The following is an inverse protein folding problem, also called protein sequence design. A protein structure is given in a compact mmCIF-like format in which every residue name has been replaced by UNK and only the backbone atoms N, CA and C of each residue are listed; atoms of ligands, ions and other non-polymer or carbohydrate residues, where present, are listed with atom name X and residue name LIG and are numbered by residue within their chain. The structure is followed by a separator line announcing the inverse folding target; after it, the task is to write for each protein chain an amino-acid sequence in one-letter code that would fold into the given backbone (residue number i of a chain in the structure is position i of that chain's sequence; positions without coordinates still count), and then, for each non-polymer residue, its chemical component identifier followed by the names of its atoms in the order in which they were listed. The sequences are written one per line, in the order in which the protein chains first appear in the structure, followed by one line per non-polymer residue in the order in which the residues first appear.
data_IF_487034034005
#
_entry.id   IF_487034034005
#
_cell.length_a   1.000
_cell.length_b   1.000
_cell.length_c   1.000
_cell.angle_alpha   90.00
_cell.angle_beta   90.00
_cell.angle_gamma   90.00
#
_symmetry.space_group_name_H-M   'P 1'
#
loop_
_entity.id
_entity.type
_entity.pdbx_description
1 polymer ?
#
# COMPACT_ATOMS: atom_id res chain seq x y z
N UNK A 1 8.75 5.20 -19.76
CA UNK A 1 8.56 4.57 -17.72
C UNK A 1 6.65 3.70 -18.06
N UNK A 2 7.15 2.80 -17.17
CA UNK A 2 5.97 1.88 -17.32
C UNK A 2 6.95 0.05 -17.28
N UNK A 3 6.35 -0.34 -15.91
CA UNK A 3 6.79 -1.38 -15.79
C UNK A 3 5.50 -2.22 -16.75
N UNK A 4 6.35 -3.06 -17.52
CA UNK A 4 5.59 -3.89 -18.29
C UNK A 4 5.88 -5.71 -16.91
N UNK A 5 4.65 -5.48 -16.43
CA UNK A 5 4.71 -6.27 -15.21
C UNK A 5 4.84 -8.05 -16.00
N UNK A 6 5.84 -8.49 -15.41
CA UNK A 6 6.29 -10.30 -16.00
C UNK A 6 4.86 -11.15 -15.26
N UNK A 7 4.38 -12.27 -15.34
CA UNK A 7 3.78 -12.90 -15.35
C UNK A 7 3.00 -12.40 -13.87
N UNK A 8 4.42 -11.94 -12.66
CA UNK A 8 3.61 -11.94 -11.10
C UNK A 8 3.04 -10.47 -11.07
N UNK A 9 3.18 -9.35 -12.22
CA UNK A 9 2.89 -7.99 -11.66
C UNK A 9 2.02 -7.65 -12.41
N UNK A 10 1.04 -6.90 -11.83
CA UNK A 10 -0.23 -6.12 -12.30
C UNK A 10 0.18 -4.75 -12.41
N UNK A 11 0.18 -4.43 -13.48
CA UNK A 11 0.60 -2.91 -14.02
C UNK A 11 -1.25 -2.30 -14.11
N UNK A 12 -1.53 -1.24 -13.22
CA UNK A 12 -2.53 -0.63 -13.21
C UNK A 12 -2.78 0.76 -14.23
N UNK A 13 -3.21 1.15 -15.17
CA UNK A 13 -3.54 2.19 -15.49
C UNK A 13 -4.15 3.70 -14.67
N UNK A 14 -3.39 4.47 -14.67
CA UNK A 14 -3.98 5.91 -13.84
C UNK A 14 -4.09 6.84 -14.93
N UNK A 15 -4.82 7.51 -15.06
CA UNK A 15 -5.42 8.47 -15.62
C UNK A 15 -4.76 9.50 -15.48
N UNK A 16 -3.65 10.12 -16.02
CA UNK A 16 -3.41 11.36 -15.92
C UNK A 16 -3.43 12.38 -16.90
N UNK A 17 -4.62 12.71 -16.77
CA UNK A 17 -5.40 14.06 -17.55
C UNK A 17 -4.61 15.41 -16.85
N UNK A 18 -4.55 16.76 -17.73
CA UNK A 18 -4.52 17.71 -17.50
C UNK A 18 -5.50 18.32 -16.26
N UNK A 19 -5.43 18.80 -15.34
CA UNK A 19 -6.89 19.69 -15.04
C UNK A 19 -6.98 19.30 -13.61
N UNK A 20 -8.07 19.42 -13.54
CA UNK A 20 -9.09 19.27 -11.66
C UNK A 20 -9.17 17.89 -11.65
N UNK A 21 -9.34 16.98 -12.57
CA UNK A 21 -9.78 15.71 -12.92
C UNK A 21 -9.28 14.80 -12.34
N UNK A 22 -7.54 14.97 -12.08
CA UNK A 22 -6.50 13.99 -11.63
C UNK A 22 -6.53 13.78 -10.46
N UNK A 23 -7.24 14.35 -9.30
CA UNK A 23 -7.32 13.82 -7.83
C UNK A 23 -8.33 12.44 -7.58
N UNK A 24 -9.65 12.67 -8.45
CA UNK A 24 -10.54 11.61 -8.18
C UNK A 24 -10.41 10.18 -9.21
N UNK A 25 -9.35 10.71 -10.70
CA UNK A 25 -8.92 9.47 -11.40
C UNK A 25 -8.11 8.51 -10.62
N UNK A 26 -7.29 8.78 -9.63
CA UNK A 26 -5.96 8.31 -9.43
C UNK A 26 -6.76 7.23 -7.98
N UNK A 27 -7.37 7.79 -6.78
CA UNK A 27 -8.43 7.30 -6.28
C UNK A 27 -9.43 5.98 -6.66
N UNK A 28 -10.12 6.00 -7.92
CA UNK A 28 -10.72 5.20 -8.54
C UNK A 28 -9.88 4.30 -9.20
N UNK A 29 -8.47 4.21 -9.72
CA UNK A 29 -8.16 3.72 -10.09
C UNK A 29 -7.08 2.83 -9.00
N UNK A 30 -6.92 3.41 -7.82
CA UNK A 30 -6.29 2.81 -6.36
C UNK A 30 -7.35 1.55 -5.49
N UNK A 31 -8.60 1.77 -6.05
CA UNK A 31 -9.46 1.10 -5.33
C UNK A 31 -9.47 0.28 -5.96
N UNK A 32 -9.63 -0.19 -7.91
CA UNK A 32 -9.34 -0.88 -8.39
C UNK A 32 -8.52 -1.76 -8.27
N UNK A 33 -7.03 -1.40 -7.93
CA UNK A 33 -5.76 -1.93 -8.04
C UNK A 33 -6.03 -2.77 -6.95
N UNK A 34 -6.30 -2.01 -5.33
CA UNK A 34 -6.67 -2.86 -4.17
C UNK A 34 -7.50 -4.02 -4.32
N UNK A 35 -8.52 -3.95 -4.97
CA UNK A 35 -9.59 -5.33 -5.23
C UNK A 35 -8.60 -6.37 -5.90
N UNK A 36 -7.96 -6.03 -6.86
CA UNK A 36 -6.93 -6.99 -7.20
C UNK A 36 -5.96 -7.33 -6.16
N UNK A 37 -5.36 -7.01 -5.41
CA UNK A 37 -4.02 -7.50 -4.74
C UNK A 37 -5.10 -7.84 -3.60
N UNK A 38 -6.25 -7.98 -3.03
CA UNK A 38 -6.63 -8.68 -2.66
C UNK A 38 -7.58 -9.89 -2.57
N UNK A 39 -7.26 -9.78 -4.07
CA UNK A 39 -8.15 -11.12 -4.78
C UNK A 39 -6.91 -12.31 -4.36
N UNK A 40 -5.75 -11.75 -4.50
CA UNK A 40 -4.16 -12.24 -4.48
C UNK A 40 -3.99 -13.13 -2.98
N UNK A 41 -4.80 -12.49 -2.20
CA UNK A 41 -4.63 -13.25 -0.72
C UNK A 41 -3.25 -13.08 -0.33
N UNK A 42 -2.77 -12.20 -0.14
CA UNK A 42 -1.09 -11.78 0.21
C UNK A 42 -0.74 -12.09 1.69
N UNK A 43 0.36 -13.00 1.98
CA UNK A 43 0.88 -13.30 3.64
C UNK A 43 1.32 -11.82 4.38
N UNK A 44 1.90 -10.93 2.94
CA UNK A 44 2.51 -10.15 3.60
C UNK A 44 2.23 -8.67 2.79
N UNK A 45 1.98 -7.86 2.52
CA UNK A 45 2.15 -6.45 1.64
C UNK A 45 3.44 -5.42 2.21
N UNK A 46 4.58 -4.66 0.99
CA UNK A 46 5.51 -4.54 1.12
C UNK A 46 4.83 -2.94 0.86
N UNK A 47 4.41 -2.15 1.15
CA UNK A 47 3.69 -0.82 0.85
C UNK A 47 4.73 0.46 0.88
N UNK A 48 4.95 0.91 -0.20
CA UNK A 48 6.27 1.95 -0.71
C UNK A 48 5.71 2.94 -0.82
N UNK A 49 5.41 3.92 0.30
CA UNK A 49 4.57 4.91 0.13
C UNK A 49 5.41 6.30 -0.25
N UNK A 50 5.44 6.19 -1.54
CA UNK A 50 6.24 7.73 -2.01
C UNK A 50 5.81 8.12 -2.02
N UNK A 51 6.09 10.06 -1.49
CA UNK A 51 6.07 11.38 -1.62
C UNK A 51 6.36 12.13 -3.01
N UNK A 52 7.18 11.11 -4.16
CA UNK A 52 7.40 11.79 -5.25
C UNK A 52 6.33 12.16 -6.45
N UNK A 53 5.27 11.32 -5.57
CA UNK A 53 3.78 11.34 -6.57
C UNK A 53 3.01 12.89 -6.14
N UNK A 54 3.91 14.18 -5.14
CA UNK A 54 2.59 15.37 -4.71
C UNK A 54 3.54 16.16 -6.00
N UNK A 55 2.06 16.71 -5.96
CA UNK A 55 2.16 18.34 -7.15
C UNK A 55 3.13 19.08 -7.14
N UNK A 56 3.86 19.26 -6.15
CA UNK A 56 5.77 20.19 -5.74
C UNK A 56 6.52 19.46 -6.32
N UNK A 57 6.79 17.60 -6.07
CA UNK A 57 7.61 17.12 -6.44
C UNK A 57 8.13 17.54 -7.79
N UNK A 58 9.83 17.67 -8.31
CA UNK A 58 10.13 18.08 -9.66
C UNK A 58 10.21 17.13 -10.40
N UNK A 59 10.03 15.50 -9.85
CA UNK A 59 9.84 14.34 -10.37
C UNK A 59 8.12 13.64 -10.99
N UNK A 60 7.10 14.49 -10.00
CA UNK A 60 5.99 14.09 -10.52
C UNK A 60 5.41 13.77 -11.88
N UNK A 61 4.92 12.81 -11.89
CA UNK A 61 4.10 12.65 -13.46
C UNK A 61 2.80 12.82 -13.13
N UNK A 62 2.18 11.97 -11.60
CA UNK A 62 0.55 11.78 -11.34
C UNK A 62 0.57 12.99 -10.61
N UNK A 63 1.54 14.39 -9.91
CA UNK A 63 0.93 15.17 -9.45
C UNK A 63 0.06 15.73 -8.74
N UNK A 64 -0.21 14.73 -7.48
CA UNK A 64 -0.70 14.62 -6.34
C UNK A 64 -1.15 15.56 -5.31
N UNK A 65 -2.18 15.84 -4.96
CA UNK A 65 -2.52 16.77 -3.87
C UNK A 65 -2.01 16.03 -2.54
N UNK A 66 -1.62 17.09 -1.94
CA UNK A 66 -1.41 16.58 -0.21
C UNK A 66 -2.47 15.95 0.37
N UNK A 67 -3.60 16.45 0.23
CA UNK A 67 -5.07 15.43 0.18
C UNK A 67 -5.41 14.08 -0.18
N UNK A 68 -4.72 14.31 -1.26
CA UNK A 68 -4.49 13.04 -2.39
C UNK A 68 -3.68 11.74 -1.59
N UNK A 69 -2.83 12.29 -1.05
CA UNK A 69 -1.45 11.45 -0.61
C UNK A 69 -1.75 11.07 0.36
N UNK A 70 -2.65 11.70 1.70
CA UNK A 70 -3.16 11.24 2.71
C UNK A 70 -4.76 10.48 2.75
N UNK A 71 -5.15 10.56 1.62
CA UNK A 71 -6.55 9.82 1.37
C UNK A 71 -6.01 8.36 0.66
N UNK A 72 -4.65 8.22 -0.31
CA UNK A 72 -4.08 7.08 -0.57
C UNK A 72 -3.62 6.08 0.36
N UNK A 73 -2.97 6.65 1.41
CA UNK A 73 -1.75 6.16 2.55
C UNK A 73 -3.34 5.61 3.68
N UNK A 74 -4.84 6.36 3.62
CA UNK A 74 -5.81 5.51 4.23
C UNK A 74 -6.38 4.90 3.83
N UNK A 75 -6.97 4.72 2.58
CA UNK A 75 -7.84 3.91 1.70
C UNK A 75 -6.90 2.33 1.58
N UNK A 76 -5.25 2.06 1.72
CA UNK A 76 -4.44 1.39 1.35
C UNK A 76 -4.29 0.55 2.47
N UNK A 77 -4.20 1.42 3.56
CA UNK A 77 -3.66 0.79 4.90
C UNK A 77 -5.53 0.45 5.77
N UNK A 78 -6.58 1.10 5.53
CA UNK A 78 -7.65 0.13 5.51
C UNK A 78 -8.28 -0.69 5.31
N UNK A 79 -7.82 -0.96 3.59
CA UNK A 79 -8.22 -2.19 3.08
C UNK A 79 -7.58 -2.95 3.77
N UNK A 80 -5.83 -3.31 3.71
CA UNK A 80 -5.20 -4.14 4.34
C UNK A 80 -5.88 -4.73 5.76
N UNK A 81 -5.65 -3.40 6.33
CA UNK A 81 -6.10 -3.88 8.03
C UNK A 81 -7.99 -4.69 7.82
N UNK A 82 -8.77 -4.30 7.22
CA UNK A 82 -9.95 -5.28 6.92
C UNK A 82 -9.76 -6.40 6.92
N UNK A 83 -9.13 -6.40 5.52
CA UNK A 83 -9.01 -7.76 5.23
C UNK A 83 -8.14 -8.84 6.16
N UNK A 84 -7.18 -8.42 7.05
CA UNK A 84 -6.02 -9.05 8.16
C UNK A 84 -5.23 -9.13 7.52
N UNK A 85 -4.63 -9.17 6.49
CA UNK A 85 -2.94 -8.78 5.53
C UNK A 85 -2.47 -7.92 6.05
N UNK A 86 -0.82 -8.60 6.84
CA UNK A 86 0.55 -7.62 7.46
C UNK A 86 0.95 -6.71 6.83
N UNK A 87 1.30 -5.74 7.01
CA UNK A 87 1.53 -4.50 5.97
C UNK A 87 2.91 -3.92 6.66
N UNK A 88 4.17 -4.03 6.10
CA UNK A 88 4.83 -3.40 5.79
C UNK A 88 4.83 -1.97 5.17
N UNK A 89 5.02 -0.59 6.30
CA UNK A 89 4.83 0.52 5.65
C UNK A 89 6.75 0.97 5.17
N UNK A 90 6.89 1.03 4.15
CA UNK A 90 8.55 1.66 3.76
C UNK A 90 7.82 3.26 3.25
N UNK A 91 8.85 4.38 3.22
CA UNK A 91 8.80 5.44 2.86
C UNK A 91 10.02 5.54 1.83
N UNK A 92 9.39 5.96 0.71
CA UNK A 92 9.87 5.59 -0.49
C UNK A 92 10.48 7.30 -1.62
N UNK A 93 10.64 7.53 -2.62
CA UNK A 93 10.83 8.67 -3.56
C UNK A 93 10.16 9.69 -2.25
N UNK A 94 11.01 11.09 -3.25
CA UNK A 94 10.32 12.36 -2.38
C UNK A 94 11.61 13.39 -2.10
N UNK A 95 11.64 14.28 -3.74
CA UNK A 95 12.57 14.81 -4.03
C UNK A 95 12.51 16.63 -3.92
N UNK A 96 12.15 16.52 -3.13
CA UNK A 96 11.35 18.06 -2.44
C UNK A 96 12.38 18.54 -1.78
N UNK A 97 12.63 19.71 -1.47
CA UNK A 97 13.33 19.79 0.21
C UNK A 97 12.63 19.26 0.94
N UNK A 98 14.06 18.80 1.90
CA UNK A 98 13.66 17.73 2.87
C UNK A 98 12.26 17.97 4.13
N UNK A 99 11.99 19.56 4.42
CA UNK A 99 11.16 19.63 5.30
C UNK A 99 9.82 19.30 4.87
N UNK A 100 9.38 19.72 3.44
CA UNK A 100 8.25 19.24 2.65
C UNK A 100 8.37 17.94 2.66
N UNK A 101 9.31 16.73 2.15
CA UNK A 101 9.09 15.61 2.22
C UNK A 101 8.77 15.40 3.56
N UNK A 102 9.88 15.63 4.25
CA UNK A 102 9.36 14.99 6.02
C UNK A 102 8.03 15.32 6.46
N UNK A 103 7.67 16.61 6.17
CA UNK A 103 6.07 16.77 6.51
C UNK A 103 5.08 15.64 5.74
N UNK A 104 5.16 15.11 4.31
CA UNK A 104 4.50 14.05 4.18
C UNK A 104 4.62 12.50 4.50
N UNK A 105 6.16 12.45 4.95
CA UNK A 105 6.06 11.42 5.74
C UNK A 105 5.29 11.22 7.14
N UNK A 106 5.77 12.02 7.63
CA UNK A 106 4.79 12.46 9.25
C UNK A 106 3.71 12.02 8.68
N UNK A 107 2.83 12.92 7.79
CA UNK A 107 1.45 12.71 7.57
C UNK A 107 1.32 10.88 7.19
N UNK A 108 1.79 10.13 6.50
CA UNK A 108 1.97 9.09 6.08
C UNK A 108 2.13 8.13 7.50
N UNK A 109 2.94 8.21 8.34
CA UNK A 109 3.14 7.66 9.88
C UNK A 109 1.95 7.96 10.73
N UNK A 110 1.02 9.00 10.61
CA UNK A 110 0.43 9.17 11.29
C UNK A 110 -1.16 9.24 10.90
N UNK A 111 -0.96 8.70 9.26
CA UNK A 111 -2.02 8.01 9.46
C UNK A 111 -2.26 6.31 9.43
N UNK A 112 -0.92 5.88 9.35
CA UNK A 112 -0.61 4.54 9.78
C UNK A 112 -0.65 4.19 10.94
N UNK A 113 -0.68 4.99 11.95
CA UNK A 113 -0.99 4.70 13.36
C UNK A 113 -2.54 5.21 13.75
N UNK A 114 -3.50 5.84 12.97
CA UNK A 114 -4.31 5.78 13.13
C UNK A 114 -5.48 4.71 12.95
N UNK A 115 -5.00 4.32 11.96
CA UNK A 115 -5.32 3.30 11.06
C UNK A 115 -5.00 2.05 12.05
N UNK A 116 -3.97 1.57 11.88
CA UNK A 116 -3.55 0.05 12.86
C UNK A 116 -3.06 0.37 14.12
N UNK A 117 -3.21 1.25 14.84
CA UNK A 117 -2.91 1.08 16.34
C UNK A 117 -4.19 0.50 16.92
N UNK A 118 -5.44 -0.16 16.43
CA UNK A 118 -6.41 -0.84 16.77
C UNK A 118 -6.00 -2.73 16.71
N UNK A 119 -5.57 -2.98 18.19
CA UNK A 119 -4.88 -4.71 17.99
C UNK A 119 -6.40 -5.32 17.18
N UNK A 120 -5.37 -5.85 16.01
CA UNK A 120 -6.04 -7.38 15.41
C UNK A 120 -5.67 -8.32 16.44
N UNK A 121 -7.34 -9.10 16.39
CA UNK A 121 -7.43 -10.08 17.54
C UNK A 121 -6.35 -11.15 16.92
N UNK A 122 -5.81 -11.54 17.81
CA UNK A 122 -5.18 -13.12 17.18
C UNK A 122 -5.71 -14.37 16.61
N UNK A 123 -5.73 -14.40 15.55
CA UNK A 123 -6.66 -15.92 15.34
C UNK A 123 -5.27 -17.19 15.36
N UNK A 124 -4.91 -17.94 16.39
CA UNK A 124 -4.35 -18.97 16.70
C UNK A 124 -4.39 -19.41 15.28
N UNK A 125 -3.29 -19.87 14.81
CA UNK A 125 -2.85 -20.81 13.41
C UNK A 125 -2.93 -22.03 14.21
N UNK A 126 -4.39 -22.72 12.85
CA UNK A 126 -4.69 -23.71 12.99
C UNK A 126 -3.85 -24.84 12.56
N UNK A 127 -2.32 -25.08 13.64
CA UNK A 127 -1.54 -26.23 12.96
C UNK A 127 -2.14 -27.73 13.36
N UNK A 128 -2.77 -27.70 11.77
CA UNK A 128 -3.04 -29.38 11.73
C UNK A 128 -2.20 -30.11 12.24
N UNK A 129 -1.90 -30.75 12.95
CA UNK A 129 -0.94 -31.62 13.90
C UNK A 129 -1.11 -32.97 12.74
N UNK A 130 0.32 -32.84 11.63
CA UNK A 130 0.58 -34.10 11.55
C UNK A 130 1.92 -34.86 12.86
N UNK A 131 1.15 -35.37 13.35
CA UNK A 131 1.89 -36.09 14.08
C UNK A 131 2.70 -37.09 13.04
N UNK A 132 3.93 -37.18 13.28
CA UNK A 132 5.11 -37.99 12.71
C UNK A 132 4.51 -39.35 13.01
N UNK A 133 3.65 -40.08 12.85
CA UNK A 133 4.43 -41.74 13.59
C UNK A 133 5.70 -41.66 13.11
N UNK A 134 6.43 -42.59 14.18
CA UNK A 134 7.58 -42.79 14.40
C UNK A 134 7.59 -44.12 14.60
N UNK A 135 8.02 -44.45 13.28
CA UNK A 135 8.22 -46.40 12.78
C UNK A 135 8.89 -46.78 14.12
N UNK A 136 8.95 -47.39 14.95
CA UNK A 136 9.76 -48.58 15.37
C UNK A 136 9.74 -49.68 14.03
N UNK A 137 11.46 -49.72 14.26
CA UNK A 137 11.83 -50.85 13.94
C UNK A 137 13.57 -51.60 14.70
N UNK A 138 12.71 -52.75 15.01
CA UNK A 138 13.41 -53.44 16.01
C UNK A 138 15.01 -53.42 15.36
#
# INVERSE_FOLDING_TARGET
FGIRGGINSLAFNVPNEEGEARDPGFLDSLDQALDLILQQKPDLVLYQASADSHIEDPRATLKLSTATLRLRDQRVLSALRWARIPVLVTLAGGYQQPERTGALYLQTLRVANEVLSCRIPRVNPIHSGRRRQQTETD
#
